data_IF_219282489146
#
_entry.id   IF_219282489146
#
_cell.length_a   1.000
_cell.length_b   1.000
_cell.length_c   1.000
_cell.angle_alpha   90.00
_cell.angle_beta   90.00
_cell.angle_gamma   90.00
#
_symmetry.space_group_name_H-M   'P 1'
#
loop_
_entity.id
_entity.type
_entity.pdbx_description
1 polymer ?
#
# COMPACT_ATOMS: atom_id res chain seq x y z
N UNK A 1 -22.50 9.85 -13.26
CA UNK A 1 -22.78 11.66 -12.68
C UNK A 1 -21.55 11.77 -11.23
N UNK A 2 -21.78 10.49 -10.54
CA UNK A 2 -20.57 10.88 -8.81
C UNK A 2 -19.27 11.44 -9.35
N UNK A 3 -18.18 10.39 -10.22
CA UNK A 3 -17.16 10.98 -10.32
C UNK A 3 -16.94 12.55 -10.59
N UNK A 4 -18.06 13.52 -11.20
CA UNK A 4 -17.78 14.39 -11.26
C UNK A 4 -17.79 15.88 -10.03
N UNK A 5 -18.61 14.87 -8.97
CA UNK A 5 -18.69 15.64 -7.62
C UNK A 5 -17.60 15.83 -6.94
N UNK A 6 -16.74 14.79 -6.72
CA UNK A 6 -16.02 14.44 -6.23
C UNK A 6 -14.81 15.14 -6.38
N UNK A 7 -14.72 15.47 -7.49
CA UNK A 7 -13.35 16.57 -8.50
C UNK A 7 -13.65 18.20 -8.32
N UNK A 8 -14.57 18.23 -7.34
CA UNK A 8 -15.35 19.48 -7.41
C UNK A 8 -15.13 20.21 -5.96
N UNK A 9 -15.14 19.03 -4.96
CA UNK A 9 -14.91 19.06 -3.72
C UNK A 9 -13.14 18.72 -2.96
N UNK A 10 -12.73 18.50 -4.36
CA UNK A 10 -10.80 18.74 -4.16
C UNK A 10 -10.63 20.34 -4.42
N UNK A 11 -11.02 20.89 -5.85
CA UNK A 11 -10.81 22.21 -6.10
C UNK A 11 -11.05 23.58 -4.55
N UNK A 12 -12.34 23.03 -3.86
CA UNK A 12 -12.86 24.00 -3.16
C UNK A 12 -11.88 23.97 -1.50
N UNK A 13 -11.28 23.40 -1.79
CA UNK A 13 -10.56 22.96 -0.20
C UNK A 13 -9.26 24.05 -0.70
N UNK A 14 -9.03 24.33 -1.81
CA UNK A 14 -7.74 25.35 -2.83
C UNK A 14 -7.51 26.83 -2.50
N UNK A 15 -8.66 27.32 -2.33
CA UNK A 15 -8.84 28.91 -2.10
C UNK A 15 -8.67 29.18 -0.68
N UNK A 16 -8.66 28.29 0.47
CA UNK A 16 -7.86 29.64 1.98
C UNK A 16 -6.72 29.08 2.21
N UNK A 17 -5.71 28.58 1.63
CA UNK A 17 -4.28 28.78 1.64
C UNK A 17 -3.42 28.87 0.27
N UNK A 18 -3.19 30.16 0.78
CA UNK A 18 -1.89 30.68 -0.17
C UNK A 18 -0.88 30.55 0.57
N UNK A 19 -0.11 29.90 -0.56
CA UNK A 19 1.83 29.74 -0.09
C UNK A 19 1.73 28.24 0.24
N UNK A 20 2.03 27.22 -0.19
CA UNK A 20 3.75 26.38 -1.24
C UNK A 20 2.35 26.09 -2.05
N UNK A 21 2.97 26.02 -3.86
CA UNK A 21 2.61 25.24 -4.36
C UNK A 21 3.20 23.64 -4.00
N UNK A 22 2.74 22.86 -3.57
CA UNK A 22 2.77 21.80 -3.66
C UNK A 22 2.33 20.45 -4.74
N UNK A 23 3.49 21.11 -5.61
CA UNK A 23 2.88 20.52 -6.79
C UNK A 23 3.05 19.09 -6.13
N UNK A 24 1.89 18.14 -7.01
CA UNK A 24 1.02 16.99 -6.46
C UNK A 24 2.25 16.00 -7.21
N UNK A 25 2.86 15.04 -5.62
CA UNK A 25 3.80 14.69 -5.63
C UNK A 25 3.86 13.35 -6.85
N UNK A 26 4.85 13.30 -7.93
CA UNK A 26 4.45 12.75 -8.88
C UNK A 26 4.33 11.37 -8.58
N UNK A 27 4.55 10.39 -7.45
CA UNK A 27 4.15 9.19 -6.36
C UNK A 27 2.59 9.45 -6.42
N UNK A 28 1.82 10.27 -5.97
CA UNK A 28 0.16 10.29 -5.78
C UNK A 28 -0.69 10.42 -7.68
N UNK A 29 0.39 11.07 -8.25
CA UNK A 29 -0.52 10.76 -9.48
C UNK A 29 0.00 9.06 -10.31
N UNK A 30 1.23 8.96 -10.17
CA UNK A 30 1.58 7.64 -10.60
C UNK A 30 0.80 6.83 -9.71
N UNK A 31 0.31 7.12 -8.43
CA UNK A 31 -0.87 6.03 -7.62
C UNK A 31 -2.23 5.92 -7.95
N UNK A 32 -2.67 7.09 -8.34
CA UNK A 32 -4.09 7.18 -8.77
C UNK A 32 -4.27 6.52 -10.63
N UNK A 33 -2.82 6.98 -11.50
CA UNK A 33 -2.78 5.98 -12.65
C UNK A 33 -2.94 4.79 -12.08
N UNK A 34 -2.17 4.18 -11.53
CA UNK A 34 -1.80 2.68 -11.22
C UNK A 34 -3.64 2.16 -10.73
N UNK A 35 -4.40 2.67 -9.81
CA UNK A 35 -5.33 2.26 -9.13
C UNK A 35 -6.26 2.46 -10.71
N UNK A 36 -6.59 3.49 -11.65
CA UNK A 36 -7.36 3.54 -12.58
C UNK A 36 -6.99 2.36 -13.57
N UNK A 37 -5.59 1.77 -13.65
CA UNK A 37 -5.19 0.99 -14.43
C UNK A 37 -5.50 -0.15 -13.86
N UNK A 38 -5.59 -0.91 -12.78
CA UNK A 38 -6.16 -1.97 -11.86
C UNK A 38 -7.15 -2.02 -12.36
N UNK A 39 -8.09 -0.70 -12.43
CA UNK A 39 -9.94 -1.18 -12.50
C UNK A 39 -10.05 -1.32 -14.09
N UNK A 40 -9.42 -0.50 -14.82
CA UNK A 40 -10.17 -0.65 -15.78
C UNK A 40 -9.43 -1.88 -16.90
N UNK A 41 -8.64 -2.74 -16.51
CA UNK A 41 -7.89 -3.62 -17.45
C UNK A 41 -9.35 -4.85 -16.70
N UNK A 42 -9.63 -5.34 -15.77
CA UNK A 42 -10.70 -5.84 -15.30
C UNK A 42 -12.31 -5.86 -16.26
N UNK A 43 -12.51 -4.49 -16.27
CA UNK A 43 -13.57 -3.84 -16.69
C UNK A 43 -13.64 -4.44 -18.46
N UNK A 44 -12.05 -4.01 -19.26
CA UNK A 44 -11.99 -4.62 -20.74
C UNK A 44 -12.06 -6.22 -20.77
N UNK A 45 -11.79 -6.78 -20.08
CA UNK A 45 -11.96 -8.34 -20.38
C UNK A 45 -13.36 -8.91 -19.56
N UNK A 46 -14.38 -8.08 -19.05
CA UNK A 46 -15.51 -8.68 -18.96
C UNK A 46 -16.51 -8.08 -19.74
N UNK A 47 -15.66 -7.68 -20.16
CA UNK A 47 -16.89 -6.95 -22.00
C UNK A 47 -17.26 -8.27 -22.79
N UNK A 48 -16.35 -9.42 -22.98
CA UNK A 48 -16.46 -9.80 -24.20
C UNK A 48 -17.18 -11.29 -23.83
N UNK A 49 -17.71 -11.29 -23.11
CA UNK A 49 -18.86 -12.68 -22.47
C UNK A 49 -20.39 -11.75 -22.99
N UNK A 50 -20.93 -11.04 -23.56
CA UNK A 50 -22.28 -11.04 -23.61
C UNK A 50 -22.61 -11.78 -25.49
N UNK A 51 -23.04 -13.11 -25.25
CA UNK A 51 -23.58 -14.15 -26.17
C UNK A 51 -25.25 -13.55 -25.65
N UNK A 52 -25.92 -12.58 -26.52
CA UNK A 52 -27.64 -12.60 -26.59
C UNK A 52 -28.49 -13.99 -26.73
N UNK A 53 -28.25 -14.17 -25.54
CA UNK A 53 -29.28 -15.74 -25.84
C UNK A 53 -29.22 -16.76 -24.74
N UNK A 54 -29.50 -16.74 -23.37
CA UNK A 54 -30.38 -17.90 -22.21
C UNK A 54 -31.11 -17.12 -22.12
N UNK A 55 -32.11 -17.78 -21.29
CA UNK A 55 -32.99 -16.83 -19.93
C UNK A 55 -32.62 -17.41 -18.94
N UNK A 56 -33.28 -17.01 -17.53
CA UNK A 56 -33.10 -17.90 -16.88
C UNK A 56 -31.75 -18.21 -15.98
N UNK A 57 -31.21 -18.02 -15.14
CA UNK A 57 -29.98 -18.62 -14.53
C UNK A 57 -29.76 -17.12 -12.81
N UNK A 58 -29.74 -17.74 -11.78
CA UNK A 58 -29.56 -16.47 -10.62
C UNK A 58 -28.24 -15.91 -10.84
N UNK A 59 -28.53 -14.84 -10.24
CA UNK A 59 -27.80 -13.59 -10.12
C UNK A 59 -26.69 -13.80 -10.37
N UNK A 60 -25.85 -13.89 -11.22
CA UNK A 60 -24.36 -14.33 -11.08
C UNK A 60 -23.56 -13.24 -10.79
N UNK A 61 -22.54 -13.11 -9.47
CA UNK A 61 -21.59 -12.23 -9.58
C UNK A 61 -20.88 -11.82 -9.98
N UNK A 62 -21.01 -10.13 -10.28
CA UNK A 62 -20.26 -9.52 -11.29
C UNK A 62 -18.64 -9.99 -10.79
N UNK A 63 -17.52 -10.33 -11.70
CA UNK A 63 -16.02 -10.36 -11.97
C UNK A 63 -15.63 -9.85 -11.13
N UNK A 64 -15.90 -8.76 -11.87
CA UNK A 64 -15.29 -7.49 -10.96
C UNK A 64 -15.72 -7.65 -9.42
N UNK A 65 -16.67 -7.68 -9.15
CA UNK A 65 -17.59 -7.40 -7.61
C UNK A 65 -16.74 -9.25 -6.84
N UNK A 66 -16.63 -9.61 -7.32
CA UNK A 66 -15.86 -11.12 -6.90
C UNK A 66 -14.44 -10.91 -6.71
N UNK A 67 -13.62 -10.34 -7.55
CA UNK A 67 -12.30 -9.94 -7.48
C UNK A 67 -12.08 -8.57 -6.17
N UNK A 68 -12.83 -7.45 -6.76
CA UNK A 68 -12.97 -6.89 -5.40
C UNK A 68 -13.17 -7.17 -3.88
N UNK A 69 -14.19 -7.87 -3.80
CA UNK A 69 -14.18 -8.43 -2.25
C UNK A 69 -13.38 -9.32 -1.75
N UNK A 70 -13.00 -10.34 -2.77
CA UNK A 70 -12.25 -11.08 -2.46
C UNK A 70 -10.79 -10.76 -2.23
N UNK A 71 -10.01 -9.43 -2.65
CA UNK A 71 -9.02 -8.73 -2.34
C UNK A 71 -8.91 -7.74 -1.21
N UNK A 72 -10.30 -7.07 -1.24
CA UNK A 72 -10.72 -6.24 0.47
C UNK A 72 -10.61 -7.24 1.56
N UNK A 73 -10.91 -8.02 1.34
CA UNK A 73 -11.32 -9.14 2.76
C UNK A 73 -9.90 -10.12 2.55
N UNK A 74 -8.73 -9.84 1.79
CA UNK A 74 -7.68 -10.85 1.74
C UNK A 74 -6.87 -9.94 3.09
N UNK A 75 -6.35 -10.60 4.33
CA UNK A 75 -5.23 -10.54 5.16
C UNK A 75 -4.36 -9.92 4.53
N UNK A 76 -3.39 -10.35 3.62
CA UNK A 76 -2.22 -10.12 2.64
C UNK A 76 -2.23 -8.83 2.13
N UNK A 77 -3.61 -8.23 1.42
CA UNK A 77 -3.82 -6.81 0.93
C UNK A 77 -3.16 -6.25 2.04
N UNK A 78 -3.51 -5.97 3.39
CA UNK A 78 -3.17 -5.46 4.52
C UNK A 78 -1.99 -5.17 5.42
N UNK A 79 -1.84 -6.39 5.44
CA UNK A 79 -0.91 -7.01 6.80
C UNK A 79 0.52 -6.32 6.14
N UNK A 80 1.23 -6.36 4.94
CA UNK A 80 2.44 -5.81 4.83
C UNK A 80 2.97 -4.23 5.02
N UNK A 81 1.74 -3.67 4.56
CA UNK A 81 1.42 -2.13 5.01
C UNK A 81 1.50 -1.81 6.75
N UNK A 82 0.64 -2.59 7.47
CA UNK A 82 0.18 -2.54 9.02
C UNK A 82 1.76 -2.83 9.43
N UNK A 83 3.01 -3.67 8.94
CA UNK A 83 3.57 -4.08 9.13
C UNK A 83 4.91 -2.94 9.32
N UNK A 84 4.90 -2.54 8.13
CA UNK A 84 5.92 -1.76 7.80
C UNK A 84 5.32 0.01 8.58
N UNK A 85 4.39 0.00 8.32
CA UNK A 85 3.78 1.35 9.22
C UNK A 85 3.90 1.32 10.41
N UNK A 86 3.98 -0.06 11.55
CA UNK A 86 4.17 -0.09 12.71
C UNK A 86 5.54 -0.62 12.85
N UNK A 87 6.18 -0.53 12.37
CA UNK A 87 7.85 -1.17 12.13
C UNK A 87 8.64 -0.08 12.19
N UNK A 88 8.63 1.16 11.04
CA UNK A 88 8.53 2.18 10.73
C UNK A 88 8.43 3.47 11.55
N UNK A 89 7.45 3.22 12.44
CA UNK A 89 6.93 4.24 13.54
C UNK A 89 8.22 3.86 15.05
N UNK A 90 7.96 3.04 15.13
CA UNK A 90 8.97 2.73 15.91
C UNK A 90 10.42 3.23 16.00
N UNK A 91 10.80 2.67 14.85
CA UNK A 91 12.09 3.25 14.18
C UNK A 91 12.54 4.72 14.63
N UNK A 92 11.15 5.46 14.16
CA UNK A 92 10.91 6.58 14.08
C UNK A 92 10.95 7.66 15.00
N UNK A 93 9.61 6.46 16.58
CA UNK A 93 9.78 7.20 17.69
C UNK A 93 11.13 6.93 18.79
N UNK A 94 11.79 5.85 18.36
CA UNK A 94 12.94 5.97 19.01
C UNK A 94 14.01 7.10 18.49
N UNK A 95 14.10 7.52 17.74
CA UNK A 95 14.90 8.22 16.76
C UNK A 95 15.02 10.01 17.59
N UNK A 96 13.69 10.13 17.87
CA UNK A 96 12.88 11.07 18.72
C UNK A 96 13.53 11.50 19.99
N UNK A 97 14.40 10.47 21.05
CA UNK A 97 15.15 10.74 21.97
C UNK A 97 16.44 11.31 21.39
N UNK A 98 17.31 11.03 20.61
CA UNK A 98 18.06 11.12 19.80
C UNK A 98 17.99 12.80 19.38
N UNK A 99 17.17 13.02 18.34
CA UNK A 99 16.61 14.73 18.11
C UNK A 99 16.49 15.83 19.75
N UNK A 100 16.03 15.24 20.54
CA UNK A 100 15.72 16.14 21.52
C UNK A 100 17.18 16.13 22.51
N UNK A 101 18.09 15.53 22.26
CA UNK A 101 19.41 15.45 23.28
C UNK A 101 20.38 16.07 22.12
N UNK A 102 19.99 16.66 20.84
CA UNK A 102 21.02 17.24 19.59
C UNK A 102 21.79 16.31 18.53
N UNK A 103 21.14 15.13 18.54
CA UNK A 103 22.31 14.27 18.18
C UNK A 103 21.46 13.84 16.79
N UNK A 104 22.34 14.30 15.77
CA UNK A 104 22.08 13.80 14.27
C UNK A 104 22.03 12.51 14.36
N UNK A 105 20.79 11.79 14.00
CA UNK A 105 20.91 10.85 13.69
C UNK A 105 21.21 10.06 12.18
N UNK A 106 21.80 9.38 11.67
CA UNK A 106 22.20 8.38 10.64
C UNK A 106 21.35 8.32 9.29
N UNK A 107 19.52 7.98 9.90
CA UNK A 107 18.47 7.85 9.35
C UNK A 107 18.62 8.83 8.62
N UNK A 108 19.04 8.82 6.85
CA UNK A 108 18.63 9.57 5.89
C UNK A 108 17.06 9.87 5.67
N UNK A 109 16.44 8.89 6.19
CA UNK A 109 14.93 9.14 5.73
C UNK A 109 14.26 10.13 6.43
N UNK A 110 14.74 10.80 7.59
CA UNK A 110 14.01 11.43 8.39
C UNK A 110 14.91 12.73 7.89
N UNK A 111 15.65 13.32 7.45
CA UNK A 111 16.24 14.50 7.50
C UNK A 111 16.09 15.47 6.11
N UNK A 112 15.86 16.56 6.43
CA UNK A 112 15.36 17.56 5.29
C UNK A 112 15.90 17.70 3.68
N UNK A 113 17.18 17.20 3.88
CA UNK A 113 17.80 16.81 2.26
C UNK A 113 17.72 15.51 1.87
N UNK A 114 17.80 14.27 2.91
CA UNK A 114 18.05 12.94 2.73
C UNK A 114 19.45 12.88 2.92
N UNK A 115 20.19 13.63 3.21
CA UNK A 115 21.87 13.15 4.03
C UNK A 115 21.77 12.39 5.78
N UNK A 116 22.89 12.07 5.53
CA UNK A 116 22.65 11.58 7.38
C UNK A 116 22.96 12.25 8.76
N UNK A 117 23.80 13.05 8.23
CA UNK A 117 24.09 14.27 8.61
C UNK A 117 23.12 15.63 8.82
N UNK A 118 22.31 15.80 7.72
CA UNK A 118 21.40 17.07 7.93
C UNK A 118 20.18 16.62 8.97
N UNK A 119 19.69 18.25 9.45
CA UNK A 119 18.60 18.31 10.42
C UNK A 119 17.44 17.18 10.04
N UNK A 120 17.18 16.73 11.18
CA UNK A 120 15.84 15.74 11.40
C UNK A 120 14.94 16.80 11.06
N UNK A 121 13.47 15.94 10.12
CA UNK A 121 12.25 16.43 10.25
C UNK A 121 11.64 16.27 11.29
N UNK A 122 10.55 17.54 11.06
CA UNK A 122 9.52 17.61 12.25
C UNK A 122 8.78 16.09 12.54
N UNK A 123 8.71 15.72 13.73
CA UNK A 123 8.00 14.73 13.91
C UNK A 123 6.60 14.83 13.63
N UNK A 124 6.03 15.68 13.38
CA UNK A 124 4.72 15.31 12.19
C UNK A 124 4.87 15.12 10.74
N UNK A 125 6.01 15.34 10.35
CA UNK A 125 6.42 15.32 9.07
C UNK A 125 6.95 13.93 8.54
N UNK A 126 7.49 13.56 9.90
CA UNK A 126 8.25 11.42 9.65
C UNK A 126 6.54 11.18 9.64
N UNK A 127 5.28 11.11 10.80
CA UNK A 127 4.30 10.61 11.09
C UNK A 127 3.78 10.83 9.28
N UNK A 128 3.84 12.07 8.85
CA UNK A 128 2.96 11.66 7.83
C UNK A 128 3.96 11.12 6.59
N UNK A 129 5.22 11.03 5.93
CA UNK A 129 6.11 10.65 5.31
C UNK A 129 5.90 8.78 5.72
N UNK A 130 5.81 8.30 6.92
CA UNK A 130 5.27 7.07 7.24
C UNK A 130 4.10 6.36 6.92
N UNK A 131 3.15 7.24 6.75
CA UNK A 131 1.72 7.00 6.25
C UNK A 131 1.93 6.52 4.63
N UNK A 132 2.17 7.88 4.47
CA UNK A 132 2.65 7.53 2.73
C UNK A 132 3.31 6.36 1.96
N UNK A 133 4.23 6.07 2.62
CA UNK A 133 5.02 5.09 2.30
C UNK A 133 4.52 3.96 2.71
N UNK A 134 3.88 3.71 3.94
CA UNK A 134 2.48 2.63 4.30
C UNK A 134 1.85 2.27 3.05
N UNK A 135 0.80 3.38 2.74
CA UNK A 135 -0.15 3.37 1.49
C UNK A 135 0.40 2.76 0.11
N UNK A 136 1.73 3.53 -0.21
CA UNK A 136 2.46 2.88 -1.77
C UNK A 136 2.18 1.14 -1.56
N UNK A 137 2.72 0.74 0.21
CA UNK A 137 2.82 -0.36 0.51
C UNK A 137 0.92 -1.46 0.04
N UNK A 138 0.61 -0.78 0.92
CA UNK A 138 -0.91 -1.19 1.05
C UNK A 138 -1.32 -1.54 -0.62
N UNK A 139 -0.84 -0.09 -1.96
CA UNK A 139 -1.04 -0.43 -3.47
C UNK A 139 -0.39 -1.88 -4.21
N UNK A 140 0.75 -1.76 -3.99
CA UNK A 140 1.47 -2.85 -4.32
C UNK A 140 0.77 -4.23 -4.10
N UNK A 141 0.43 -4.59 -2.47
CA UNK A 141 -0.72 -5.72 -2.33
C UNK A 141 -1.83 -5.41 -3.16
N UNK A 142 -2.47 -4.46 -3.02
CA UNK A 142 -3.70 -4.58 -3.40
C UNK A 142 -3.74 -5.00 -4.90
N UNK A 143 -2.58 -4.47 -5.48
CA UNK A 143 -2.09 -4.76 -7.13
C UNK A 143 -1.88 -6.42 -7.46
N UNK A 144 -1.06 -6.76 -6.10
CA UNK A 144 -0.96 -8.23 -6.60
C UNK A 144 -1.92 -8.88 -6.17
N UNK A 145 -2.82 -8.89 -5.09
CA UNK A 145 -4.05 -9.63 -4.61
C UNK A 145 -5.10 -9.47 -6.08
N UNK A 146 -5.60 -8.07 -6.62
CA UNK A 146 -6.14 -8.37 -7.89
C UNK A 146 -5.63 -9.38 -9.49
N UNK A 147 -4.53 -9.07 -9.16
CA UNK A 147 -4.23 -10.02 -9.88
C UNK A 147 -4.02 -11.25 -9.82
N UNK A 148 -3.53 -11.97 -8.98
CA UNK A 148 -3.62 -13.29 -8.82
C UNK A 148 -5.43 -13.59 -8.73
N UNK A 149 -6.41 -12.65 -8.16
CA UNK A 149 -7.56 -12.90 -8.01
C UNK A 149 -7.85 -13.07 -9.31
N UNK A 150 -7.81 -12.15 -10.45
CA UNK A 150 -7.94 -12.43 -12.04
C UNK A 150 -7.38 -13.71 -12.92
N UNK A 151 -6.13 -13.70 -12.41
CA UNK A 151 -5.39 -14.85 -12.94
C UNK A 151 -6.16 -16.42 -12.63
N UNK A 152 -6.29 -16.64 -11.02
CA UNK A 152 -7.28 -17.65 -10.34
C UNK A 152 -8.22 -17.86 -11.32
N UNK A 153 -9.28 -16.59 -11.43
CA UNK A 153 -10.76 -16.80 -12.04
C UNK A 153 -10.49 -17.73 -13.60
N UNK A 154 -9.76 -16.88 -14.17
CA UNK A 154 -9.28 -17.09 -15.47
C UNK A 154 -9.33 -18.86 -15.81
N UNK A 155 -7.88 -19.32 -14.75
CA UNK A 155 -7.75 -20.53 -14.68
C UNK A 155 -8.75 -21.43 -14.52
N UNK A 156 -9.55 -21.06 -13.15
CA UNK A 156 -10.24 -21.82 -13.22
C UNK A 156 -11.71 -22.36 -14.18
N UNK A 157 -11.88 -20.89 -14.98
CA UNK A 157 -12.51 -21.32 -15.95
C UNK A 157 -12.32 -22.16 -16.74
N UNK A 158 -10.89 -22.12 -17.81
CA UNK A 158 -10.61 -23.07 -18.05
C UNK A 158 -10.28 -24.39 -17.99
N UNK A 159 -10.09 -24.79 -16.42
CA UNK A 159 -9.69 -26.16 -15.70
C UNK A 159 -10.71 -26.04 -14.39
N UNK A 160 -12.08 -26.36 -15.11
CA UNK A 160 -12.69 -26.53 -13.77
C UNK A 160 -12.70 -27.63 -12.70
N UNK A 161 -11.60 -28.65 -13.43
CA UNK A 161 -11.48 -29.97 -12.87
C UNK A 161 -10.26 -30.13 -12.09
N UNK A 162 -9.58 -28.72 -12.08
CA UNK A 162 -8.44 -28.43 -10.89
C UNK A 162 -8.37 -27.51 -9.99
N UNK A 163 -9.83 -26.58 -9.43
CA UNK A 163 -10.24 -25.55 -8.86
C UNK A 163 -9.29 -25.61 -7.56
N UNK A 164 -9.18 -26.65 -6.81
CA UNK A 164 -8.51 -26.85 -5.71
C UNK A 164 -7.31 -26.76 -5.83
N UNK A 165 -6.27 -26.92 -6.10
CA UNK A 165 -5.37 -26.62 -6.55
C UNK A 165 -4.97 -25.62 -6.99
N UNK A 166 -5.62 -24.33 -7.75
CA UNK A 166 -5.35 -23.18 -9.06
C UNK A 166 -5.41 -22.27 -7.30
N UNK A 167 -6.79 -22.80 -6.25
CA UNK A 167 -6.84 -21.76 -5.35
C UNK A 167 -5.38 -21.65 -4.23
N UNK A 168 -5.21 -23.20 -4.01
CA UNK A 168 -3.76 -22.85 -3.46
C UNK A 168 -2.67 -22.31 -3.65
N UNK A 169 -2.54 -22.44 -5.05
CA UNK A 169 -1.88 -22.05 -5.42
C UNK A 169 -1.64 -20.45 -4.97
N UNK A 170 -2.66 -20.12 -4.89
CA UNK A 170 -3.04 -18.80 -5.71
C UNK A 170 -2.68 -18.38 -4.31
N UNK A 171 -3.38 -18.55 -3.26
CA UNK A 171 -2.78 -18.71 -1.47
C UNK A 171 -1.83 -18.78 -1.11
N UNK A 172 -0.58 -19.55 -1.63
CA UNK A 172 0.72 -19.66 -1.33
C UNK A 172 1.63 -18.65 -1.70
N UNK A 173 1.20 -18.05 -2.94
CA UNK A 173 1.70 -16.72 -3.78
C UNK A 173 1.75 -15.78 -3.14
N UNK A 174 0.22 -15.36 -2.28
CA UNK A 174 -0.01 -14.21 -1.87
C UNK A 174 0.97 -14.04 -0.51
N UNK A 175 0.50 -15.39 0.28
CA UNK A 175 1.20 -15.60 1.39
C UNK A 175 2.36 -15.17 1.32
N UNK A 176 3.26 -15.82 0.14
CA UNK A 176 4.54 -16.11 0.39
C UNK A 176 5.40 -14.35 -0.01
N UNK A 177 4.60 -13.72 -1.23
CA UNK A 177 4.87 -12.54 -1.50
C UNK A 177 4.35 -11.20 0.00
N UNK A 178 3.36 -11.64 0.74
CA UNK A 178 3.17 -10.74 1.60
C UNK A 178 4.05 -10.93 3.12
N UNK A 179 4.76 -12.00 2.83
CA UNK A 179 5.65 -12.54 4.22
C UNK A 179 7.02 -12.19 3.76
N UNK A 180 7.26 -12.38 2.67
CA UNK A 180 8.70 -11.77 1.74
C UNK A 180 8.65 -10.10 2.17
N UNK A 181 7.87 -9.37 1.60
CA UNK A 181 7.72 -7.95 1.47
C UNK A 181 7.59 -7.18 2.89
N UNK A 182 7.03 -7.64 3.90
CA UNK A 182 6.82 -7.74 5.23
C UNK A 182 8.01 -7.97 5.88
N UNK A 183 9.05 -8.86 5.68
CA UNK A 183 10.22 -8.74 6.51
C UNK A 183 11.03 -8.07 5.81
N UNK A 184 11.41 -8.03 4.53
CA UNK A 184 12.01 -7.00 3.82
C UNK A 184 11.92 -5.35 4.19
N UNK A 185 10.61 -4.52 4.46
CA UNK A 185 10.40 -3.92 4.85
C UNK A 185 10.70 -3.25 6.10
N UNK A 186 10.53 -4.50 7.47
CA UNK A 186 10.31 -4.27 8.40
C UNK A 186 11.93 -4.57 9.38
N UNK A 187 12.45 -5.43 8.80
CA UNK A 187 14.11 -6.15 9.08
C UNK A 187 14.95 -5.06 9.54
N UNK A 188 14.87 -3.93 8.58
CA UNK A 188 15.88 -3.16 8.48
C UNK A 188 15.28 -1.75 10.14
N UNK A 189 14.41 -1.63 9.99
CA UNK A 189 13.21 -0.78 11.10
C UNK A 189 13.61 -1.18 12.52
N UNK A 190 13.32 -2.73 12.45
CA UNK A 190 13.53 -3.17 13.87
C UNK A 190 15.36 -3.75 14.24
N UNK A 191 16.03 -3.54 13.42
CA UNK A 191 17.27 -3.47 13.55
C UNK A 191 17.86 -1.78 13.89
N UNK A 192 17.53 -0.97 13.24
CA UNK A 192 17.79 0.39 13.80
C UNK A 192 17.23 0.13 15.24
N UNK A 193 15.90 0.21 15.67
CA UNK A 193 15.01 0.67 16.61
C UNK A 193 16.58 -0.02 18.25
N UNK A 194 16.37 -1.66 17.95
CA UNK A 194 17.24 -1.99 18.28
C UNK A 194 18.96 -1.59 18.85
N UNK A 195 19.50 -1.12 18.11
CA UNK A 195 20.50 -0.11 18.23
C UNK A 195 20.35 0.98 18.68
N UNK A 196 19.25 1.94 18.26
CA UNK A 196 18.66 3.23 19.40
C UNK A 196 18.92 3.08 20.27
N UNK A 197 17.56 1.61 21.04
CA UNK A 197 17.44 1.42 22.38
C UNK A 197 19.23 0.88 22.84
N UNK A 198 19.71 0.13 22.06
CA UNK A 198 21.35 0.06 22.96
C UNK A 198 21.94 1.46 23.31
N UNK A 199 21.91 2.36 22.30
CA UNK A 199 22.71 3.24 22.27
C UNK A 199 22.45 4.16 23.44
N UNK A 200 20.81 4.50 23.50
CA UNK A 200 20.42 5.23 24.55
C UNK A 200 20.24 4.69 26.04
N UNK A 201 20.53 3.65 26.19
CA UNK A 201 20.86 2.82 27.27
C UNK A 201 22.40 3.01 27.67
N UNK A 202 23.33 3.10 26.77
CA UNK A 202 24.19 3.39 26.98
C UNK A 202 24.90 4.76 27.54
N UNK A 203 24.12 6.05 26.66
CA UNK A 203 24.22 7.28 27.25
C UNK A 203 23.37 7.82 28.22
N UNK A 204 22.27 6.69 28.77
CA UNK A 204 21.91 6.51 30.43
C UNK A 204 20.29 7.43 30.03
N UNK A 205 19.90 7.50 28.95
CA UNK A 205 18.40 8.07 27.90
C UNK A 205 17.78 6.73 28.50
#
# INVERSE_FOLDING_TARGET
MAVLRFAKTCQALDEVGRKKCVVPDLRVKLACLVIATLFAVPCALAQDGSNPGSADLPDQPSLVWDVTKKTLLDPTTYAPAVLSYGTTRIDWDSSQVFFQHGFVEQNRRFTVSGFSYDVPISHAAGNRQILLDSLGILQMSVVNNVTTNVLENILVKRYPHRRKLLRTLGWIERIGFASYWSYHLSAEHVRKWRENERVAHRLGY
#
